data_IF_815786805254
#
_entry.id   IF_815786805254
#
_cell.length_a   1.000
_cell.length_b   1.000
_cell.length_c   1.000
_cell.angle_alpha   90.00
_cell.angle_beta   90.00
_cell.angle_gamma   90.00
#
_symmetry.space_group_name_H-M   'P 1'
#
loop_
_entity.id
_entity.type
_entity.pdbx_description
1 polymer ?
#
# COMPACT_ATOMS: atom_id res chain seq x y z
N UNK A 1 14.09 22.26 88.90
CA UNK A 1 13.03 23.33 88.67
C UNK A 1 13.14 22.43 87.51
N UNK A 2 11.90 21.62 86.93
CA UNK A 2 12.20 20.41 85.78
C UNK A 2 11.13 21.29 85.00
N UNK A 3 11.21 21.45 83.72
CA UNK A 3 10.31 21.38 82.69
C UNK A 3 11.23 21.53 81.16
N UNK A 4 11.68 20.71 80.51
CA UNK A 4 10.55 20.62 79.40
C UNK A 4 10.70 21.37 78.61
N UNK A 5 11.25 21.50 77.40
CA UNK A 5 10.68 21.02 76.06
C UNK A 5 12.13 20.56 74.62
N UNK A 6 11.42 19.69 73.90
CA UNK A 6 11.49 19.29 72.18
C UNK A 6 11.44 20.75 71.53
N UNK A 7 12.90 20.70 70.88
CA UNK A 7 12.24 21.03 68.87
C UNK A 7 13.27 20.84 68.00
N UNK A 8 13.25 19.63 67.82
CA UNK A 8 13.96 18.65 66.77
C UNK A 8 13.40 20.14 65.39
N UNK A 9 14.81 20.53 64.79
CA UNK A 9 14.64 21.27 63.73
C UNK A 9 14.83 20.36 62.20
N UNK A 10 14.01 19.99 61.71
CA UNK A 10 13.65 19.82 59.96
C UNK A 10 15.15 20.18 59.20
N UNK A 11 15.62 18.81 58.45
CA UNK A 11 16.23 18.58 57.43
C UNK A 11 15.74 19.80 56.59
N UNK A 12 16.61 20.05 55.89
CA UNK A 12 16.42 20.86 54.46
C UNK A 12 16.68 19.94 53.16
N UNK A 13 15.97 19.51 52.69
CA UNK A 13 15.46 18.86 51.42
C UNK A 13 15.49 20.02 50.02
N UNK A 14 16.72 19.83 49.13
CA UNK A 14 16.80 20.75 48.08
C UNK A 14 15.77 20.31 47.66
N UNK A 15 15.03 21.48 46.21
CA UNK A 15 14.20 21.02 45.76
C UNK A 15 14.83 21.53 44.65
N UNK A 16 15.39 20.97 43.14
CA UNK A 16 16.08 21.59 42.36
C UNK A 16 15.06 21.54 40.82
N UNK A 17 14.83 23.07 40.67
CA UNK A 17 13.88 23.47 40.03
C UNK A 17 13.83 23.83 38.50
N UNK A 18 13.74 22.12 37.80
CA UNK A 18 14.58 22.20 36.55
C UNK A 18 13.20 23.00 35.19
N UNK A 19 13.15 24.00 35.02
CA UNK A 19 11.74 24.11 34.21
C UNK A 19 12.32 23.88 32.34
N UNK A 20 11.32 23.49 32.46
CA UNK A 20 11.98 22.64 30.75
C UNK A 20 11.14 23.60 29.99
N UNK A 21 11.96 25.02 29.56
CA UNK A 21 11.34 25.79 28.24
C UNK A 21 10.70 24.92 27.31
N UNK A 22 9.66 24.47 27.08
CA UNK A 22 9.40 23.94 25.43
C UNK A 22 9.32 24.89 24.41
N UNK A 23 10.37 25.33 23.99
CA UNK A 23 10.17 26.30 22.75
C UNK A 23 9.51 25.24 21.81
N UNK A 24 8.13 25.39 21.36
CA UNK A 24 7.29 25.22 20.45
C UNK A 24 8.14 25.46 18.90
N UNK A 25 9.41 25.37 18.58
CA UNK A 25 9.37 25.12 17.02
C UNK A 25 7.99 25.25 15.79
N UNK A 26 7.28 26.00 15.91
CA UNK A 26 6.30 26.54 14.90
C UNK A 26 7.09 26.36 13.64
N UNK A 27 6.88 24.90 12.73
CA UNK A 27 7.52 24.62 11.58
C UNK A 27 6.65 25.37 11.01
N UNK A 28 6.80 26.85 10.05
CA UNK A 28 6.00 27.54 9.66
C UNK A 28 6.19 27.09 7.78
N UNK A 29 5.67 26.15 7.18
CA UNK A 29 5.26 25.17 6.36
C UNK A 29 4.88 26.54 5.64
N UNK A 30 5.63 27.06 5.07
CA UNK A 30 5.47 27.87 3.89
C UNK A 30 5.41 26.93 2.72
N UNK A 31 4.04 26.49 2.51
CA UNK A 31 3.16 26.06 1.16
C UNK A 31 4.20 26.56 0.34
N UNK A 32 4.68 26.10 0.04
CA UNK A 32 5.13 26.18 -1.70
C UNK A 32 4.05 26.26 -2.69
N UNK A 33 3.19 27.18 -3.04
CA UNK A 33 2.39 26.75 -4.14
C UNK A 33 2.90 26.28 -5.24
N UNK A 34 2.66 24.70 -5.19
CA UNK A 34 2.54 24.11 -6.96
C UNK A 34 2.42 25.29 -7.85
N UNK A 35 3.04 25.19 -8.83
CA UNK A 35 2.88 25.73 -10.35
C UNK A 35 1.69 24.72 -11.01
N UNK A 36 1.94 23.66 -10.28
CA UNK A 36 0.91 22.59 -11.12
C UNK A 36 -0.29 22.07 -10.60
N UNK A 37 -1.38 21.59 -10.91
CA UNK A 37 -2.50 20.86 -10.26
C UNK A 37 -3.14 20.04 -11.27
N UNK A 38 -4.01 18.97 -10.99
CA UNK A 38 -4.51 17.99 -11.97
C UNK A 38 -5.58 18.14 -12.07
N UNK A 39 -6.75 18.54 -13.00
CA UNK A 39 -8.26 19.43 -13.82
C UNK A 39 -8.63 17.37 -13.38
N UNK A 40 -8.49 16.53 -14.67
CA UNK A 40 -8.83 15.47 -15.06
C UNK A 40 -8.52 14.28 -15.63
N UNK A 41 -8.67 13.07 -15.23
CA UNK A 41 -7.82 11.84 -16.05
C UNK A 41 -9.09 10.92 -16.83
N UNK A 42 -8.62 10.44 -17.92
CA UNK A 42 -9.46 10.08 -18.44
C UNK A 42 -8.63 8.54 -19.08
N UNK A 43 -9.32 7.31 -18.85
CA UNK A 43 -8.56 6.14 -19.29
C UNK A 43 -9.32 5.51 -20.11
N UNK A 44 -8.00 5.54 -21.60
CA UNK A 44 -8.18 5.70 -22.91
C UNK A 44 -8.43 4.39 -23.25
N UNK A 45 -7.95 3.32 -22.39
CA UNK A 45 -7.73 2.04 -22.80
C UNK A 45 -9.43 1.72 -22.22
N UNK A 46 -10.31 1.70 -21.19
CA UNK A 46 -11.57 1.60 -20.60
C UNK A 46 -12.32 2.64 -21.32
N UNK A 47 -12.02 3.74 -21.66
CA UNK A 47 -13.20 4.49 -22.22
C UNK A 47 -13.77 5.31 -20.64
N UNK A 48 -13.33 5.20 -19.57
CA UNK A 48 -13.72 5.41 -18.58
C UNK A 48 -13.28 6.74 -17.31
N UNK A 49 -14.02 7.41 -17.17
CA UNK A 49 -13.27 8.63 -16.05
C UNK A 49 -12.45 8.02 -15.00
N UNK A 50 -11.30 8.42 -14.77
CA UNK A 50 -10.78 7.64 -13.31
C UNK A 50 -10.57 9.27 -12.29
N UNK A 51 -11.27 9.02 -11.17
CA UNK A 51 -11.52 10.37 -9.85
C UNK A 51 -9.88 10.08 -9.67
N UNK A 52 -9.92 11.65 -9.13
CA UNK A 52 -8.62 12.60 -8.72
C UNK A 52 -8.12 11.43 -7.39
N UNK A 53 -6.95 10.73 -7.15
CA UNK A 53 -6.61 10.31 -5.98
C UNK A 53 -6.73 8.83 -6.54
N UNK A 54 -7.22 8.27 -7.34
CA UNK A 54 -7.75 6.92 -8.23
C UNK A 54 -6.01 6.65 -8.55
N UNK A 55 -5.53 5.59 -8.31
CA UNK A 55 -4.14 4.94 -8.77
C UNK A 55 -4.61 5.29 -10.24
N UNK A 56 -3.80 5.19 -11.12
CA UNK A 56 -3.30 4.60 -12.52
C UNK A 56 -3.06 3.40 -12.64
N UNK A 57 -3.68 2.69 -14.10
CA UNK A 57 -3.30 1.31 -13.76
C UNK A 57 -2.45 0.78 -15.01
N UNK A 58 -1.35 0.05 -14.80
CA UNK A 58 0.01 -0.57 -15.71
C UNK A 58 -0.40 -0.48 -17.03
N UNK A 59 -0.23 -0.64 -17.40
CA UNK A 59 -0.35 -0.81 -19.28
C UNK A 59 -1.77 -0.36 -20.08
N UNK A 60 -2.25 0.71 -19.78
CA UNK A 60 -3.18 1.61 -19.62
C UNK A 60 -3.12 2.49 -20.54
N UNK A 61 -3.67 3.21 -21.55
CA UNK A 61 -3.69 4.51 -21.90
C UNK A 61 -3.96 5.42 -21.53
N UNK A 62 -3.89 6.49 -20.75
CA UNK A 62 -4.36 7.91 -20.41
C UNK A 62 -4.45 8.78 -20.99
N UNK A 63 -5.13 10.29 -20.93
CA UNK A 63 -5.65 11.54 -20.95
C UNK A 63 -5.84 12.31 -19.93
N UNK A 64 -4.76 13.22 -19.66
CA UNK A 64 -4.66 13.29 -18.51
C UNK A 64 -5.07 15.23 -18.44
N UNK A 65 -5.55 15.97 -17.88
CA UNK A 65 -5.53 17.79 -17.93
C UNK A 65 -4.88 17.81 -17.03
N UNK A 66 -4.03 18.91 -17.36
CA UNK A 66 -3.11 19.67 -15.98
C UNK A 66 -3.61 21.13 -16.10
N UNK A 67 -3.46 21.78 -14.95
CA UNK A 67 -3.39 23.21 -15.26
C UNK A 67 -1.99 23.75 -14.43
N UNK A 68 -1.32 24.67 -15.19
CA UNK A 68 -0.05 24.96 -14.54
C UNK A 68 -0.43 26.85 -14.45
N UNK A 69 -0.68 26.86 -13.19
CA UNK A 69 -0.81 28.52 -12.70
C UNK A 69 0.77 28.89 -12.60
N UNK A 70 0.85 30.32 -13.53
CA UNK A 70 2.29 30.65 -13.60
C UNK A 70 1.96 32.11 -12.69
N UNK A 71 2.86 32.06 -11.52
CA UNK A 71 2.12 33.35 -10.41
C UNK A 71 3.20 34.65 -10.82
N UNK A 72 4.09 34.87 -11.84
CA UNK A 72 4.45 35.66 -11.78
C UNK A 72 5.04 35.85 -13.33
N UNK A 73 5.21 37.12 -14.03
CA UNK A 73 5.96 36.95 -15.51
C UNK A 73 7.45 37.88 -15.08
N UNK A 74 8.13 36.75 -15.88
CA UNK A 74 9.63 37.18 -15.53
C UNK A 74 10.36 36.68 -17.07
N UNK A 75 10.68 38.67 -17.77
CA UNK A 75 11.21 38.73 -18.76
C UNK A 75 12.46 37.73 -19.34
N UNK A 76 12.62 37.29 -20.63
CA UNK A 76 13.81 36.77 -20.84
C UNK A 76 13.94 34.94 -19.96
N UNK A 77 12.90 34.78 -19.26
CA UNK A 77 12.55 33.59 -18.61
C UNK A 77 11.76 32.66 -19.10
N UNK A 78 11.65 31.18 -19.26
CA UNK A 78 10.93 30.14 -19.76
C UNK A 78 11.13 29.44 -18.57
N UNK A 79 9.69 28.26 -18.95
CA UNK A 79 9.44 27.37 -17.94
C UNK A 79 9.09 25.95 -19.02
N UNK A 80 9.54 24.90 -18.67
CA UNK A 80 9.34 23.96 -19.35
C UNK A 80 8.01 22.38 -18.67
N UNK A 81 7.55 21.98 -18.75
CA UNK A 81 6.40 21.06 -18.63
C UNK A 81 6.60 19.84 -19.58
N UNK A 82 7.83 19.01 -18.77
CA UNK A 82 8.10 17.60 -18.65
C UNK A 82 7.10 16.32 -18.18
N UNK A 83 6.92 15.85 -18.90
CA UNK A 83 6.19 14.36 -18.68
C UNK A 83 7.60 13.21 -18.27
N UNK A 84 7.24 12.01 -17.42
CA UNK A 84 8.27 11.44 -16.78
C UNK A 84 8.90 10.51 -18.11
N UNK A 85 10.29 9.74 -18.17
CA UNK A 85 11.01 9.44 -18.73
C UNK A 85 10.11 8.06 -18.87
N UNK A 86 9.78 7.42 -18.08
CA UNK A 86 9.58 5.95 -18.03
C UNK A 86 7.62 5.79 -18.54
N UNK A 87 7.27 7.06 -19.12
CA UNK A 87 6.07 6.99 -19.97
C UNK A 87 5.79 6.84 -21.38
N UNK A 88 5.20 6.21 -21.65
CA UNK A 88 5.30 6.08 -23.76
C UNK A 88 4.20 6.97 -24.47
N UNK A 89 4.59 7.70 -25.29
CA UNK A 89 3.40 8.34 -26.34
C UNK A 89 2.58 7.17 -26.69
N UNK A 90 0.88 7.62 -26.25
CA UNK A 90 0.11 6.97 -26.56
C UNK A 90 -0.57 7.51 -27.93
N UNK A 91 0.09 7.61 -29.12
CA UNK A 91 -0.01 8.29 -30.47
C UNK A 91 0.86 8.90 -30.45
N UNK A 92 0.77 9.75 -31.73
CA UNK A 92 1.58 10.96 -32.30
C UNK A 92 1.99 11.76 -31.39
N UNK A 93 1.71 12.43 -30.36
CA UNK A 93 2.18 13.44 -30.03
C UNK A 93 2.02 13.14 -28.15
N UNK A 94 2.73 14.02 -27.76
CA UNK A 94 2.52 13.87 -26.13
C UNK A 94 1.32 14.90 -25.76
N UNK A 95 1.35 16.01 -25.97
CA UNK A 95 0.75 17.30 -25.32
C UNK A 95 -0.35 18.27 -26.63
N UNK A 96 -0.87 18.46 -25.86
CA UNK A 96 -2.35 19.28 -26.69
C UNK A 96 -2.65 20.42 -25.22
N UNK A 97 -2.16 21.69 -26.45
CA UNK A 97 -2.67 22.72 -25.69
C UNK A 97 -4.24 23.25 -25.94
N UNK A 98 -4.66 23.66 -24.40
CA UNK A 98 -6.38 23.51 -24.72
C UNK A 98 -6.85 25.23 -24.42
N UNK A 99 -5.79 26.01 -23.69
CA UNK A 99 -5.66 27.44 -23.55
C UNK A 99 -4.58 28.21 -24.40
N UNK A 100 -5.12 28.20 -25.59
CA UNK A 100 -4.87 28.90 -26.94
C UNK A 100 -4.32 30.43 -26.65
N UNK A 101 -4.91 31.31 -26.13
CA UNK A 101 -4.85 32.44 -25.70
C UNK A 101 -3.74 32.82 -24.64
N UNK A 102 -2.76 31.90 -24.22
CA UNK A 102 -1.50 31.95 -23.31
C UNK A 102 -0.43 33.10 -23.59
N UNK A 103 -0.18 34.19 -23.29
CA UNK A 103 0.18 35.03 -23.77
C UNK A 103 1.96 34.07 -23.68
N UNK A 104 2.33 33.43 -23.09
CA UNK A 104 3.36 33.09 -23.26
C UNK A 104 3.78 31.77 -24.10
N UNK A 105 2.88 31.65 -24.90
CA UNK A 105 2.84 30.26 -25.66
C UNK A 105 3.39 30.73 -26.99
N UNK A 106 4.29 30.00 -27.68
CA UNK A 106 4.37 30.47 -29.45
C UNK A 106 4.47 29.06 -30.21
N UNK A 107 3.30 28.91 -31.24
CA UNK A 107 3.48 28.29 -31.85
C UNK A 107 4.62 27.63 -33.04
N UNK A 108 6.14 28.30 -32.96
CA UNK A 108 6.78 27.77 -33.84
C UNK A 108 7.88 27.29 -32.54
N UNK A 109 7.96 27.08 -31.54
CA UNK A 109 8.96 26.49 -30.63
C UNK A 109 7.75 25.58 -30.13
N UNK A 110 6.95 25.21 -29.77
CA UNK A 110 5.82 24.09 -29.79
C UNK A 110 5.95 23.13 -29.97
N UNK A 111 6.80 21.91 -29.64
CA UNK A 111 6.69 20.76 -29.97
C UNK A 111 5.89 19.42 -29.43
N UNK A 112 4.30 19.29 -29.74
CA UNK A 112 3.70 18.80 -29.16
C UNK A 112 4.16 16.73 -29.04
N UNK A 113 4.93 16.71 -30.04
CA UNK A 113 5.56 15.47 -29.96
C UNK A 113 6.90 15.08 -28.73
N UNK A 114 7.54 15.77 -28.32
CA UNK A 114 8.57 15.89 -27.70
C UNK A 114 8.13 15.76 -25.87
N UNK A 115 8.77 14.95 -25.37
CA UNK A 115 8.44 14.37 -23.94
C UNK A 115 8.37 15.73 -23.11
N UNK A 116 8.97 17.20 -23.67
CA UNK A 116 9.10 18.46 -22.69
C UNK A 116 8.64 19.84 -23.69
N UNK A 117 7.71 20.22 -23.04
CA UNK A 117 7.26 21.65 -23.79
C UNK A 117 7.53 22.88 -23.17
N UNK A 118 7.59 23.75 -24.10
CA UNK A 118 8.48 25.03 -23.65
C UNK A 118 7.29 27.06 -23.74
N UNK A 119 7.24 27.17 -22.64
CA UNK A 119 6.85 28.32 -22.53
C UNK A 119 7.37 29.51 -22.19
N UNK A 120 7.02 30.81 -22.43
CA UNK A 120 7.66 31.81 -21.83
C UNK A 120 6.95 32.10 -20.65
N UNK A 121 7.52 32.77 -19.71
CA UNK A 121 7.31 32.75 -18.15
C UNK A 121 6.29 34.20 -18.40
N UNK A 122 4.97 33.92 -18.51
CA UNK A 122 4.02 35.21 -18.46
C UNK A 122 3.17 34.62 -17.50
N UNK A 123 2.62 35.68 -16.58
CA UNK A 123 1.79 35.41 -15.72
C UNK A 123 0.55 34.88 -16.05
N UNK A 124 -0.16 33.56 -15.08
CA UNK A 124 -1.62 33.12 -15.85
C UNK A 124 -1.49 31.66 -16.03
N UNK A 125 -2.69 31.31 -16.37
CA UNK A 125 -2.86 30.02 -16.66
C UNK A 125 -2.91 29.32 -17.94
N UNK A 126 -2.28 28.29 -17.62
CA UNK A 126 -2.27 27.37 -19.17
C UNK A 126 -2.72 25.92 -18.36
N UNK A 127 -3.88 25.77 -19.67
CA UNK A 127 -3.95 23.91 -19.25
C UNK A 127 -3.76 23.18 -20.64
N UNK A 128 -3.42 22.29 -20.09
CA UNK A 128 -2.21 21.57 -20.95
C UNK A 128 -3.33 19.81 -21.07
N UNK A 129 -3.35 18.85 -21.97
CA UNK A 129 -3.93 17.81 -21.74
C UNK A 129 -2.43 16.91 -22.47
N UNK A 130 -2.38 16.00 -21.79
CA UNK A 130 -0.93 14.30 -22.10
C UNK A 130 -1.36 13.45 -22.24
N UNK A 131 -1.42 13.58 -23.39
CA UNK A 131 -1.21 11.72 -23.94
C UNK A 131 -0.45 10.97 -23.35
N UNK A 132 -0.26 9.69 -22.88
CA UNK A 132 0.64 8.78 -22.25
C UNK A 132 0.11 7.25 -22.05
N UNK A 133 0.90 6.26 -22.31
CA UNK A 133 0.21 4.85 -21.82
C UNK A 133 2.01 4.88 -20.70
N UNK A 134 0.81 3.94 -19.51
CA UNK A 134 1.75 3.62 -18.56
C UNK A 134 2.48 2.34 -18.97
N UNK A 135 3.80 1.95 -18.88
CA UNK A 135 4.40 0.64 -19.03
C UNK A 135 3.66 -0.24 -17.57
N UNK A 136 3.59 -1.57 -18.81
CA UNK A 136 3.30 -2.93 -17.85
C UNK A 136 4.22 -3.02 -17.04
N UNK A 137 5.30 -2.84 -17.01
CA UNK A 137 6.21 -3.26 -16.22
C UNK A 137 6.82 -2.86 -15.34
N UNK A 138 6.04 -1.02 -14.74
CA UNK A 138 6.50 0.02 -13.75
C UNK A 138 6.04 -0.68 -12.67
N UNK A 139 5.11 -1.66 -12.45
CA UNK A 139 5.06 -2.39 -10.88
C UNK A 139 5.77 -3.60 -10.68
N UNK A 140 6.39 -4.08 -11.76
CA UNK A 140 7.08 -5.49 -11.83
C UNK A 140 8.55 -5.37 -11.54
N UNK A 141 8.94 -6.45 -10.65
CA UNK A 141 10.45 -6.31 -10.38
C UNK A 141 10.28 -8.21 -10.49
N UNK A 142 11.06 -8.65 -11.26
CA UNK A 142 11.73 -9.80 -11.31
C UNK A 142 12.93 -10.79 -10.55
N UNK A 143 12.61 -11.22 -9.50
CA UNK A 143 13.92 -11.81 -8.87
C UNK A 143 13.63 -13.47 -8.56
N UNK A 144 14.81 -14.16 -8.58
CA UNK A 144 14.71 -15.65 -8.61
C UNK A 144 13.64 -16.80 -9.07
N UNK A 145 13.23 -15.63 -10.58
CA UNK A 145 12.35 -16.50 -11.16
C UNK A 145 10.98 -16.44 -10.35
N UNK A 146 10.83 -15.42 -9.72
CA UNK A 146 9.57 -14.84 -9.05
C UNK A 146 9.17 -13.57 -9.60
N UNK A 147 8.15 -13.37 -9.71
CA UNK A 147 7.58 -11.62 -9.93
C UNK A 147 7.03 -11.34 -9.03
N UNK A 148 7.52 -10.58 -8.75
CA UNK A 148 6.96 -9.58 -7.74
C UNK A 148 6.45 -8.30 -8.33
N UNK A 149 5.22 -7.29 -7.21
CA UNK A 149 4.24 -6.33 -7.62
C UNK A 149 4.40 -5.97 -6.56
N UNK A 150 4.74 -4.25 -7.04
CA UNK A 150 4.60 -3.01 -5.94
C UNK A 150 3.72 -2.13 -6.51
N UNK A 151 2.87 -1.32 -5.63
CA UNK A 151 2.45 -0.12 -6.12
C UNK A 151 3.67 0.83 -5.89
N UNK A 152 3.46 1.99 -7.48
CA UNK A 152 4.61 3.15 -6.81
C UNK A 152 3.69 3.79 -6.45
N UNK A 153 3.64 4.45 -5.52
CA UNK A 153 3.05 5.72 -4.93
C UNK A 153 4.11 6.78 -4.93
N UNK A 154 3.37 8.16 -4.79
CA UNK A 154 3.79 9.30 -5.23
C UNK A 154 4.46 9.31 -6.52
N UNK A 155 4.19 8.63 -7.78
CA UNK A 155 5.08 8.75 -9.14
C UNK A 155 5.27 10.15 -9.68
N UNK A 156 6.25 10.61 -9.75
CA UNK A 156 6.72 12.12 -10.22
C UNK A 156 6.29 11.82 -12.09
N UNK A 157 4.51 12.09 -12.35
CA UNK A 157 4.60 12.08 -13.82
C UNK A 157 4.51 13.41 -14.49
N UNK A 158 4.43 14.42 -13.95
CA UNK A 158 4.49 15.62 -14.38
C UNK A 158 5.21 16.89 -13.74
N UNK A 159 6.47 17.28 -14.13
CA UNK A 159 7.44 18.47 -14.22
C UNK A 159 6.91 19.44 -14.30
N UNK A 160 7.43 21.17 -13.75
CA UNK A 160 7.41 22.00 -14.02
C UNK A 160 8.74 22.75 -13.62
N UNK A 161 9.32 23.07 -14.83
CA UNK A 161 10.88 23.44 -14.68
C UNK A 161 11.08 24.91 -15.01
N UNK A 162 11.71 25.46 -14.08
CA UNK A 162 11.91 27.09 -14.28
C UNK A 162 13.34 27.71 -15.04
N UNK A 163 13.23 28.10 -16.13
CA UNK A 163 14.92 28.82 -16.51
C UNK A 163 16.09 28.35 -15.26
N UNK A 164 17.21 27.74 -15.52
CA UNK A 164 18.30 27.52 -14.54
C UNK A 164 17.78 26.06 -13.61
N UNK A 165 16.99 24.96 -14.24
CA UNK A 165 16.60 23.94 -13.31
C UNK A 165 15.84 23.53 -12.72
N UNK A 166 15.27 24.60 -11.75
CA UNK A 166 14.64 24.68 -10.43
C UNK A 166 12.77 23.57 -10.71
N UNK A 167 12.78 23.16 -9.67
CA UNK A 167 11.38 22.53 -9.82
C UNK A 167 10.16 23.57 -9.30
N UNK A 168 9.31 23.92 -9.56
CA UNK A 168 8.15 24.90 -9.32
C UNK A 168 6.92 23.98 -9.36
N UNK A 169 6.75 22.99 -9.35
CA UNK A 169 5.39 21.96 -9.44
C UNK A 169 6.03 20.70 -9.97
N UNK A 170 5.52 19.26 -9.31
CA UNK A 170 5.72 18.25 -9.48
C UNK A 170 3.75 18.05 -9.03
N UNK A 171 3.28 17.28 -10.15
CA UNK A 171 2.12 16.65 -10.17
C UNK A 171 2.87 15.08 -9.92
N UNK A 172 2.28 14.11 -8.80
CA UNK A 172 2.55 12.80 -8.32
C UNK A 172 1.11 12.27 -8.62
N UNK A 173 1.26 11.07 -8.95
CA UNK A 173 0.27 10.00 -8.96
C UNK A 173 0.81 8.57 -8.78
N UNK A 174 -0.77 7.82 -7.98
CA UNK A 174 -0.03 6.30 -7.96
C UNK A 174 0.06 5.43 -9.13
N UNK A 175 1.01 4.91 -8.82
CA UNK A 175 0.69 3.31 -10.14
C UNK A 175 -0.03 2.29 -9.76
N UNK A 176 -0.77 1.76 -10.26
CA UNK A 176 -0.96 0.26 -9.52
C UNK A 176 -1.00 -0.90 -10.64
N UNK A 177 -1.23 -1.92 -10.40
CA UNK A 177 -1.80 -3.11 -11.54
C UNK A 177 -2.96 -3.79 -11.12
N UNK A 178 -3.31 -4.63 -12.26
CA UNK A 178 -4.20 -5.52 -11.80
C UNK A 178 -4.58 -6.60 -10.99
N UNK A 179 -3.58 -6.92 -10.30
CA UNK A 179 -3.16 -7.74 -9.48
C UNK A 179 -2.98 -6.94 -7.94
N UNK A 180 -2.65 -6.29 -8.05
CA UNK A 180 -2.83 -5.25 -6.63
C UNK A 180 -4.01 -4.62 -6.38
N UNK A 181 -4.91 -4.26 -7.43
CA UNK A 181 -6.25 -3.70 -7.30
C UNK A 181 -6.94 -4.94 -7.07
N UNK A 182 -6.72 -6.49 -7.34
CA UNK A 182 -7.69 -7.50 -7.14
C UNK A 182 -7.25 -7.68 -5.61
N UNK A 183 -5.98 -7.74 -5.05
CA UNK A 183 -5.85 -7.89 -3.78
C UNK A 183 -6.45 -6.57 -2.78
N UNK A 184 -6.44 -5.24 -3.30
CA UNK A 184 -7.14 -4.34 -2.14
C UNK A 184 -8.78 -4.33 -2.56
N UNK A 185 -9.15 -4.74 -3.37
CA UNK A 185 -10.61 -5.06 -3.53
C UNK A 185 -11.37 -6.32 -2.25
N UNK A 186 -10.69 -7.57 -2.61
CA UNK A 186 -10.25 -8.47 -1.78
C UNK A 186 -10.27 -8.38 -0.27
N UNK A 187 -9.43 -7.24 -0.21
CA UNK A 187 -9.45 -7.21 1.28
C UNK A 187 -10.43 -6.47 2.02
N UNK A 188 -10.74 -5.31 1.03
CA UNK A 188 -11.94 -4.55 1.23
C UNK A 188 -13.47 -5.07 1.42
N UNK A 189 -13.49 -6.31 0.64
CA UNK A 189 -14.66 -7.13 0.87
C UNK A 189 -14.51 -8.18 2.41
N UNK A 190 -12.94 -8.41 1.97
CA UNK A 190 -13.25 -9.86 3.38
C UNK A 190 -13.09 -9.43 4.94
N UNK A 191 -12.97 -8.07 5.18
CA UNK A 191 -12.86 -7.55 6.26
C UNK A 191 -14.21 -6.82 6.77
N UNK A 192 -15.05 -6.76 6.02
CA UNK A 192 -16.35 -6.07 5.88
C UNK A 192 -17.63 -7.57 6.11
N UNK A 193 -16.88 -8.61 6.18
CA UNK A 193 -17.63 -9.69 6.41
C UNK A 193 -17.95 -9.82 7.82
N UNK A 194 -17.31 -10.08 8.77
CA UNK A 194 -17.28 -9.35 10.07
C UNK A 194 -18.32 -8.56 10.71
N UNK A 195 -17.92 -7.53 10.35
CA UNK A 195 -18.99 -6.11 10.71
C UNK A 195 -20.08 -6.24 10.04
N UNK A 196 -20.49 -6.64 9.27
CA UNK A 196 -21.55 -6.77 8.15
C UNK A 196 -22.74 -8.27 8.60
N UNK A 197 -22.14 -9.23 9.55
CA UNK A 197 -22.65 -10.01 10.43
C UNK A 197 -22.74 -11.14 9.31
N UNK A 198 -21.66 -11.22 8.27
CA UNK A 198 -21.98 -12.58 7.48
C UNK A 198 -21.18 -14.08 8.01
N UNK A 199 -20.45 -13.20 8.81
CA UNK A 199 -19.75 -13.70 9.48
C UNK A 199 -19.69 -13.82 11.52
N UNK A 200 -19.67 -14.30 12.05
CA UNK A 200 -20.01 -14.37 13.47
C UNK A 200 -18.50 -13.71 13.91
N UNK A 201 -19.06 -12.71 15.02
CA UNK A 201 -18.17 -12.19 15.71
C UNK A 201 -17.09 -12.57 16.64
N UNK A 202 -17.82 -13.74 17.06
CA UNK A 202 -16.33 -14.98 17.61
C UNK A 202 -15.21 -15.11 16.49
N UNK A 203 -15.36 -15.27 15.79
CA UNK A 203 -14.30 -14.97 14.70
C UNK A 203 -13.70 -14.21 14.13
N UNK A 204 -13.80 -12.88 15.14
CA UNK A 204 -13.24 -11.57 14.41
C UNK A 204 -11.85 -11.32 14.75
N UNK A 205 -11.16 -12.09 15.85
CA UNK A 205 -9.80 -12.56 15.90
C UNK A 205 -8.85 -13.23 14.75
N UNK A 206 -9.50 -14.40 14.32
CA UNK A 206 -8.82 -15.27 13.37
C UNK A 206 -9.39 -14.45 11.82
N UNK A 207 -10.04 -13.82 11.80
CA UNK A 207 -10.17 -12.85 10.21
C UNK A 207 -9.65 -11.92 10.37
N UNK A 208 -9.17 -10.88 11.54
CA UNK A 208 -7.84 -10.02 11.68
C UNK A 208 -6.53 -10.88 11.54
N UNK A 209 -5.74 -11.99 12.15
CA UNK A 209 -5.04 -12.63 11.65
C UNK A 209 -4.85 -13.21 10.41
N UNK A 210 -5.44 -13.52 9.36
CA UNK A 210 -5.16 -13.95 8.32
C UNK A 210 -4.96 -12.36 7.48
N UNK A 211 -6.07 -11.23 7.77
CA UNK A 211 -5.57 -10.36 6.82
C UNK A 211 -4.44 -9.28 7.31
N UNK A 212 -3.92 -9.63 8.57
CA UNK A 212 -2.81 -9.46 8.95
C UNK A 212 -1.52 -10.35 8.12
N UNK A 213 -1.95 -11.51 7.80
CA UNK A 213 -1.08 -12.48 7.34
C UNK A 213 -0.77 -12.04 5.98
N UNK A 214 -2.10 -11.88 5.29
CA UNK A 214 -2.18 -11.53 3.81
C UNK A 214 -1.73 -10.12 3.46
N UNK A 215 -1.89 -9.31 4.42
CA UNK A 215 -0.74 -8.04 4.29
C UNK A 215 0.60 -8.12 4.52
N UNK A 216 0.94 -8.97 5.05
CA UNK A 216 2.99 -9.16 5.38
C UNK A 216 3.24 -9.83 3.99
N UNK A 217 2.67 -10.84 2.98
CA UNK A 217 2.70 -11.42 1.87
C UNK A 217 2.64 -10.14 0.51
N UNK A 218 1.79 -9.27 1.08
CA UNK A 218 1.55 -8.59 -0.24
C UNK A 218 2.29 -7.28 -0.13
N UNK A 219 2.84 -6.95 1.38
CA UNK A 219 3.94 -6.12 1.56
C UNK A 219 5.48 -6.66 1.12
N UNK A 220 5.21 -8.04 0.84
CA UNK A 220 6.42 -8.56 0.01
C UNK A 220 6.68 -8.45 -1.36
N UNK A 221 5.54 -7.98 -2.11
CA UNK A 221 5.07 -7.81 -3.53
C UNK A 221 4.03 -8.93 -4.12
N UNK A 222 3.63 -9.90 -3.21
CA UNK A 222 3.23 -10.93 -3.73
C UNK A 222 1.91 -10.78 -3.87
N UNK A 223 0.76 -10.02 -4.32
CA UNK A 223 -0.31 -9.47 -4.36
C UNK A 223 -1.62 -10.93 -4.64
N UNK A 224 -1.26 -11.83 -5.57
CA UNK A 224 -1.74 -12.78 -6.24
C UNK A 224 -1.74 -14.25 -4.66
N UNK A 225 -0.68 -14.38 -4.16
CA UNK A 225 -0.33 -15.16 -3.45
C UNK A 225 -1.29 -14.53 -1.95
N UNK A 226 -1.14 -13.22 -1.48
CA UNK A 226 -1.71 -12.79 -0.53
C UNK A 226 -3.69 -12.77 -0.69
N UNK A 227 -3.77 -12.90 -2.11
CA UNK A 227 -5.25 -12.83 -2.07
C UNK A 227 -5.50 -14.35 -2.20
N UNK A 228 -4.73 -15.34 -2.45
CA UNK A 228 -5.01 -16.83 -1.97
C UNK A 228 -5.11 -16.98 -0.30
N UNK A 229 -4.40 -16.21 0.04
CA UNK A 229 -4.82 -16.34 2.17
C UNK A 229 -5.87 -15.77 2.16
N UNK A 230 -6.29 -14.82 1.91
CA UNK A 230 -7.85 -13.95 1.71
C UNK A 230 -8.86 -14.96 1.56
N UNK A 231 -8.93 -15.72 0.53
CA UNK A 231 -9.55 -16.48 0.15
C UNK A 231 -10.03 -17.83 0.90
N UNK A 232 -8.99 -17.72 2.22
CA UNK A 232 -9.24 -19.02 2.77
C UNK A 232 -10.52 -18.17 3.75
N UNK A 233 -10.99 -17.10 4.20
CA UNK A 233 -11.88 -16.18 4.47
C UNK A 233 -13.19 -16.63 3.56
N UNK A 234 -14.05 -17.86 3.36
CA UNK A 234 -15.55 -17.49 2.64
C UNK A 234 -16.53 -18.25 3.49
N UNK A 235 -17.72 -18.07 3.82
CA UNK A 235 -18.50 -17.92 4.42
C UNK A 235 -19.10 -19.53 4.87
N UNK A 236 -18.67 -20.08 3.79
CA UNK A 236 -18.54 -21.96 3.82
C UNK A 236 -17.89 -22.28 4.59
N UNK A 237 -16.68 -22.06 5.01
CA UNK A 237 -15.79 -22.09 5.85
C UNK A 237 -15.65 -21.75 7.01
N UNK A 238 -16.81 -20.99 7.93
CA UNK A 238 -17.12 -20.58 9.46
C UNK A 238 -18.77 -21.07 8.93
N UNK A 239 -19.04 -22.12 9.81
CA UNK A 239 -20.24 -22.91 9.84
C UNK A 239 -21.01 -21.67 11.67
N UNK A 240 -21.70 -21.56 11.18
CA UNK A 240 -22.81 -21.52 12.25
C UNK A 240 -22.38 -21.98 13.37
N UNK A 241 -21.78 -20.98 14.55
CA UNK A 241 -21.18 -21.51 15.86
C UNK A 241 -22.51 -22.36 16.50
N UNK A 242 -22.24 -23.79 16.77
CA UNK A 242 -23.09 -24.20 17.97
C UNK A 242 -23.10 -23.68 19.40
N UNK A 243 -24.27 -23.87 19.11
CA UNK A 243 -25.40 -22.88 20.54
C UNK A 243 -24.87 -23.37 22.17
N UNK A 244 -23.56 -23.40 22.62
CA UNK A 244 -23.16 -23.58 23.98
C UNK A 244 -21.71 -22.96 24.42
N UNK A 245 -21.40 -22.20 25.42
CA UNK A 245 -20.26 -21.91 25.93
C UNK A 245 -19.26 -22.47 25.45
N UNK A 246 -18.41 -23.64 24.91
CA UNK A 246 -17.56 -23.75 24.64
C UNK A 246 -16.13 -22.93 23.70
N UNK A 247 -17.40 -21.98 23.39
CA UNK A 247 -16.90 -20.86 22.08
C UNK A 247 -15.36 -20.95 22.21
N UNK A 248 -14.62 -19.84 23.09
CA UNK A 248 -13.60 -19.57 22.40
C UNK A 248 -12.14 -19.75 22.75
N UNK A 249 -12.88 -21.19 22.57
CA UNK A 249 -10.95 -22.31 23.24
C UNK A 249 -10.98 -22.85 21.82
N UNK A 250 -11.89 -23.47 21.07
CA UNK A 250 -12.05 -24.08 19.84
C UNK A 250 -12.14 -23.53 18.94
N UNK A 251 -12.61 -22.10 18.60
CA UNK A 251 -12.39 -20.86 17.55
C UNK A 251 -10.75 -20.78 17.24
N UNK A 252 -10.28 -20.72 18.85
CA UNK A 252 -8.87 -20.12 19.21
C UNK A 252 -7.78 -21.32 18.18
N UNK A 253 -7.84 -22.46 18.73
CA UNK A 253 -7.26 -23.69 18.48
C UNK A 253 -7.21 -23.75 17.03
N UNK A 254 -8.08 -23.73 16.26
CA UNK A 254 -8.72 -24.02 14.48
C UNK A 254 -7.98 -22.91 13.76
N UNK A 255 -7.83 -21.34 14.85
CA UNK A 255 -7.29 -20.17 14.10
C UNK A 255 -5.83 -20.55 14.16
N UNK A 256 -5.15 -20.42 15.37
CA UNK A 256 -3.78 -20.96 14.65
C UNK A 256 -3.52 -22.07 14.09
N UNK A 257 -3.87 -22.91 14.00
CA UNK A 257 -3.50 -23.93 13.10
C UNK A 257 -3.50 -23.77 11.74
N UNK A 258 -4.62 -23.07 11.14
CA UNK A 258 -5.01 -22.70 9.78
C UNK A 258 -3.92 -21.76 9.48
N UNK A 259 -3.60 -20.63 10.62
CA UNK A 259 -2.84 -19.69 10.11
C UNK A 259 -0.85 -20.12 10.52
N UNK A 260 -1.17 -21.48 10.80
CA UNK A 260 0.77 -21.95 10.95
C UNK A 260 0.36 -22.94 9.93
N UNK A 261 -0.47 -23.89 9.24
CA UNK A 261 -0.99 -24.37 7.97
C UNK A 261 -0.28 -23.44 6.81
N UNK A 262 -0.83 -22.16 6.74
CA UNK A 262 -0.45 -21.07 5.43
C UNK A 262 0.69 -20.39 5.72
N UNK A 263 1.36 -20.55 6.80
CA UNK A 263 3.01 -19.96 7.57
C UNK A 263 3.74 -21.01 7.03
N UNK A 264 3.26 -22.21 7.50
CA UNK A 264 4.08 -23.54 7.37
C UNK A 264 3.97 -23.64 5.08
N UNK A 265 3.07 -23.55 4.52
CA UNK A 265 3.08 -23.56 3.50
C UNK A 265 3.69 -22.76 2.73
N UNK A 266 3.42 -21.22 3.35
CA UNK A 266 4.48 -20.08 2.42
C UNK A 266 5.82 -20.29 2.43
N UNK A 267 6.21 -20.80 4.04
CA UNK A 267 7.96 -21.10 4.18
C UNK A 267 8.04 -22.65 3.09
N UNK A 268 7.19 -23.42 3.26
CA UNK A 268 7.81 -24.15 2.49
C UNK A 268 7.87 -24.35 1.31
N UNK A 269 7.06 -23.47 0.51
CA UNK A 269 7.10 -22.85 -0.62
C UNK A 269 8.42 -22.03 -1.39
N UNK A 270 8.95 -21.16 0.03
CA UNK A 270 10.40 -20.53 -0.12
C UNK A 270 11.42 -22.10 0.08
N UNK A 271 11.28 -22.87 0.80
CA UNK A 271 11.99 -23.82 0.85
C UNK A 271 12.02 -24.67 -0.53
N UNK A 272 11.06 -24.97 -1.15
CA UNK A 272 11.70 -25.57 -2.69
C UNK A 272 12.25 -24.88 -3.97
N UNK A 273 12.34 -23.45 -3.63
CA UNK A 273 13.10 -22.54 -4.03
C UNK A 273 14.62 -22.64 -3.87
N UNK A 274 14.89 -23.68 -2.47
CA UNK A 274 16.37 -23.66 -2.11
C UNK A 274 16.49 -25.16 -1.96
N UNK A 275 16.50 -25.80 -2.93
CA UNK A 275 17.43 -27.54 -2.51
C UNK A 275 18.40 -27.53 -1.72
N UNK A 276 18.60 -27.93 -0.10
CA UNK A 276 19.05 -27.72 0.70
C UNK A 276 19.15 -26.58 1.33
N UNK A 277 18.28 -26.71 2.79
CA UNK A 277 18.89 -26.50 3.91
C UNK A 277 17.39 -27.24 5.06
N UNK A 278 17.73 -28.37 5.75
CA UNK A 278 17.01 -29.14 6.19
C UNK A 278 16.64 -28.89 7.52
N UNK A 279 15.06 -29.46 8.06
CA UNK A 279 15.12 -30.02 9.32
C UNK A 279 14.08 -29.06 10.67
N UNK A 280 14.84 -27.85 11.10
CA UNK A 280 14.60 -27.77 12.34
C UNK A 280 13.26 -26.93 12.43
N UNK A 281 13.07 -25.95 11.51
CA UNK A 281 11.42 -25.40 11.28
C UNK A 281 10.25 -26.67 10.99
N UNK A 282 10.48 -27.92 11.01
CA UNK A 282 9.57 -29.10 10.51
C UNK A 282 8.95 -29.40 11.61
N UNK A 283 10.44 -30.04 12.55
CA UNK A 283 10.27 -30.94 13.71
C UNK A 283 9.43 -30.21 14.61
N UNK A 284 9.79 -28.81 14.84
CA UNK A 284 9.02 -28.17 15.72
C UNK A 284 7.55 -27.72 15.54
N UNK A 285 7.05 -27.48 14.41
CA UNK A 285 5.78 -27.55 13.52
C UNK A 285 4.76 -29.18 13.58
N UNK A 286 5.96 -29.74 13.78
CA UNK A 286 5.60 -31.27 14.22
C UNK A 286 5.36 -31.90 15.71
N UNK A 287 6.33 -31.32 16.35
CA UNK A 287 6.11 -31.97 17.72
C UNK A 287 4.55 -30.63 18.43
N UNK A 288 4.42 -29.83 17.57
CA UNK A 288 3.25 -28.84 18.11
C UNK A 288 2.13 -29.34 17.10
N UNK A 289 1.92 -29.64 15.97
CA UNK A 289 0.80 -30.57 15.62
C UNK A 289 0.56 -32.24 16.46
N UNK A 290 1.89 -33.00 16.84
CA UNK A 290 1.34 -33.88 17.55
C UNK A 290 0.80 -33.74 18.97
N UNK A 291 1.22 -32.95 19.55
CA UNK A 291 0.61 -32.21 20.93
C UNK A 291 -1.11 -32.04 20.83
N UNK A 292 -1.49 -31.40 19.51
CA UNK A 292 -2.68 -30.80 19.56
C UNK A 292 -3.30 -32.25 18.69
N UNK A 293 -2.68 -33.13 18.33
CA UNK A 293 -3.68 -34.34 17.12
C UNK A 293 -4.39 -35.21 18.96
N UNK A 294 -3.53 -35.19 19.70
CA UNK A 294 -3.52 -35.74 20.83
C UNK A 294 -4.78 -35.46 21.77
N UNK A 295 -4.63 -33.94 21.56
CA UNK A 295 -6.17 -33.58 22.57
C UNK A 295 -7.06 -33.32 21.36
N UNK A 296 -7.27 -33.59 20.01
CA UNK A 296 -8.12 -32.93 19.19
C UNK A 296 -8.91 -34.55 19.11
N UNK A 297 -8.05 -36.14 19.07
CA UNK A 297 -8.80 -37.23 18.76
C UNK A 297 -9.39 -37.79 20.25
N UNK A 298 -9.44 -36.90 21.27
CA UNK A 298 -10.32 -37.15 22.14
C UNK A 298 -11.85 -36.69 21.99
N UNK A 299 -12.12 -35.65 21.18
CA UNK A 299 -13.15 -35.19 21.14
C UNK A 299 -14.77 -35.17 20.00
N UNK A 300 -13.76 -35.36 18.52
CA UNK A 300 -14.12 -35.32 17.17
C UNK A 300 -13.74 -35.88 16.21
N UNK A 301 -13.97 -36.83 15.91
CA UNK A 301 -13.08 -37.73 14.73
C UNK A 301 -13.31 -37.09 13.29
N UNK A 302 -14.09 -37.08 12.89
CA UNK A 302 -14.14 -36.10 11.22
C UNK A 302 -12.88 -35.21 11.33
N UNK A 303 -12.56 -34.57 12.29
CA UNK A 303 -11.74 -33.57 12.72
C UNK A 303 -10.34 -34.03 12.60
N UNK A 304 -10.02 -35.21 13.69
CA UNK A 304 -9.03 -36.13 13.56
C UNK A 304 -8.50 -36.99 11.96
N UNK A 305 -9.67 -36.72 11.06
CA UNK A 305 -9.43 -37.65 10.21
C UNK A 305 -8.77 -36.75 8.46
N UNK A 306 -9.25 -35.40 9.54
CA UNK A 306 -8.81 -33.99 8.41
C UNK A 306 -7.52 -33.88 8.21
N UNK A 307 -7.30 -33.46 9.77
CA UNK A 307 -5.88 -33.17 10.56
C UNK A 307 -4.96 -34.51 9.50
N UNK A 308 -5.64 -35.58 9.72
CA UNK A 308 -4.42 -36.83 10.01
C UNK A 308 -4.09 -36.75 8.37
N UNK A 309 -5.25 -36.30 7.51
CA UNK A 309 -5.19 -36.73 5.89
C UNK A 309 -4.04 -35.32 5.38
N UNK A 310 -3.63 -34.51 6.09
CA UNK A 310 -3.44 -33.09 6.40
C UNK A 310 -1.67 -33.95 6.40
N UNK A 311 -1.14 -34.16 7.46
CA UNK A 311 -0.25 -35.24 8.46
C UNK A 311 0.47 -35.67 6.98
N UNK A 312 -0.46 -36.66 6.84
CA UNK A 312 0.35 -37.81 5.83
C UNK A 312 0.87 -37.52 4.80
N UNK A 313 0.10 -36.68 4.07
CA UNK A 313 -0.17 -35.54 2.73
C UNK A 313 1.47 -34.81 2.65
N UNK A 314 1.93 -34.70 3.89
CA UNK A 314 3.13 -33.87 4.36
C UNK A 314 4.24 -35.19 4.76
N UNK A 315 3.46 -36.31 4.36
CA UNK A 315 4.90 -37.27 5.20
C UNK A 315 5.36 -38.14 3.88
N UNK A 316 4.33 -38.10 2.62
CA UNK A 316 4.34 -38.76 1.65
C UNK A 316 5.14 -37.62 0.16
N UNK A 317 5.36 -36.22 0.78
CA UNK A 317 5.77 -35.53 -0.05
C UNK A 317 7.59 -34.93 0.36
#
# INVERSE_FOLDING_TARGET
MFSNKRHSKSLMLGIVLTACLSSSLFTVSGAQTSWISLVSIQDKTSSTSVAIGKPLLAGHSYNITIQVDVPFTQSGSNFDVVLDNSMTASGTQYWYLLTKNYLGYNSTTFKPGERSIRFTQVEGKIQLAVLFSVPAAITVKQSLGETYRFMQEDFPLVRVLVTGGSTVGVQSINISDASIESYLTTVNQKSSLVPSGQIDKSYDSLVKGILTQADVVYRLGQPEKATDVLNIISTSNFPAPPSNNLQTLLIGAVAVVAVAAVVGFLLFSRANSKASMKASAIDDARNELASLEVTAARYDESLASQLKRLRDKLEEA
#
